data_IF_342411222731
#
_entry.id   IF_342411222731
#
_cell.length_a   1.000
_cell.length_b   1.000
_cell.length_c   1.000
_cell.angle_alpha   90.00
_cell.angle_beta   90.00
_cell.angle_gamma   90.00
#
_symmetry.space_group_name_H-M   'P 1'
#
loop_
_entity.id
_entity.type
_entity.pdbx_description
1 polymer ?
#
# COMPACT_ATOMS: atom_id res chain seq x y z
N UNK A 1 -4.51 24.38 -79.48
CA UNK A 1 -5.03 23.75 -79.04
C UNK A 1 -3.94 22.72 -78.53
N UNK A 2 -2.95 22.78 -77.72
CA UNK A 2 -1.38 22.01 -77.38
C UNK A 2 -0.61 22.82 -75.56
N UNK A 3 -1.91 23.23 -75.13
CA UNK A 3 -1.11 23.30 -73.99
C UNK A 3 -1.81 22.30 -72.68
N UNK A 4 -3.16 21.63 -73.21
CA UNK A 4 -3.98 20.92 -72.23
C UNK A 4 -3.52 19.37 -72.31
N UNK A 5 -2.91 18.89 -73.45
CA UNK A 5 -2.48 17.35 -73.31
C UNK A 5 -0.99 17.36 -72.24
N UNK A 6 -0.36 18.56 -72.59
CA UNK A 6 1.15 18.54 -71.27
C UNK A 6 0.66 18.23 -70.10
N UNK A 7 -0.43 18.41 -69.78
CA UNK A 7 -1.02 18.55 -68.02
C UNK A 7 -1.41 16.70 -67.55
N UNK A 8 -1.85 16.27 -68.15
CA UNK A 8 -2.53 14.91 -68.46
C UNK A 8 -1.15 14.04 -68.67
N UNK A 9 -0.10 14.40 -69.21
CA UNK A 9 0.85 13.13 -69.22
C UNK A 9 2.11 13.16 -67.91
N UNK A 10 1.87 14.19 -67.57
CA UNK A 10 2.98 14.31 -65.90
C UNK A 10 2.19 14.09 -64.62
N UNK A 11 0.56 13.50 -64.81
CA UNK A 11 -0.04 13.55 -63.88
C UNK A 11 -0.29 11.91 -63.99
N UNK A 12 -0.12 11.19 -65.46
CA UNK A 12 -1.33 9.81 -65.38
C UNK A 12 -0.16 9.28 -65.52
N UNK A 13 1.51 9.25 -66.07
CA UNK A 13 2.52 8.79 -66.72
C UNK A 13 3.30 7.65 -65.48
N UNK A 14 3.17 8.14 -64.33
CA UNK A 14 3.74 6.88 -63.25
C UNK A 14 2.70 5.77 -63.05
N UNK A 15 3.25 4.50 -63.17
CA UNK A 15 2.56 3.24 -62.65
C UNK A 15 2.92 3.45 -61.25
N UNK A 16 1.73 3.59 -60.76
CA UNK A 16 1.60 4.32 -59.33
C UNK A 16 1.86 2.39 -58.42
N UNK A 17 3.59 2.32 -57.62
CA UNK A 17 3.60 0.87 -57.11
C UNK A 17 2.90 0.77 -55.65
N UNK A 18 1.66 0.25 -55.93
CA UNK A 18 0.77 0.58 -54.77
C UNK A 18 1.44 -0.23 -53.58
N UNK A 19 2.45 -1.72 -53.83
CA UNK A 19 2.91 -2.64 -53.08
C UNK A 19 4.15 -0.99 -52.08
N UNK A 20 4.91 -0.48 -52.70
CA UNK A 20 5.83 0.27 -52.74
C UNK A 20 4.92 1.56 -51.77
N UNK A 21 4.11 1.96 -52.07
CA UNK A 21 3.31 2.82 -51.33
C UNK A 21 2.33 2.19 -50.17
N UNK A 22 2.02 1.45 -50.32
CA UNK A 22 1.49 0.42 -48.69
C UNK A 22 2.73 -0.05 -48.05
N UNK A 23 3.85 -0.48 -48.43
CA UNK A 23 4.90 -0.99 -47.57
C UNK A 23 5.66 0.69 -46.93
N UNK A 24 5.57 1.62 -47.70
CA UNK A 24 6.59 3.02 -47.52
C UNK A 24 5.14 3.56 -46.42
N UNK A 25 4.29 2.90 -46.44
CA UNK A 25 3.47 3.82 -45.76
C UNK A 25 2.73 2.96 -44.34
N UNK A 26 3.17 1.68 -44.12
CA UNK A 26 2.93 0.63 -43.04
C UNK A 26 4.49 1.10 -42.06
N UNK A 27 5.74 0.95 -42.58
CA UNK A 27 6.94 1.06 -42.31
C UNK A 27 6.71 2.73 -42.06
N UNK A 28 6.42 4.06 -42.28
CA UNK A 28 6.25 4.83 -41.71
C UNK A 28 5.43 5.24 -40.53
N UNK A 29 4.13 4.48 -40.46
CA UNK A 29 3.37 4.40 -39.30
C UNK A 29 3.99 3.32 -38.26
N UNK A 30 4.62 2.25 -38.69
CA UNK A 30 5.72 1.64 -38.08
C UNK A 30 7.10 2.51 -37.12
N UNK A 31 7.63 3.05 -37.74
CA UNK A 31 8.62 3.71 -37.04
C UNK A 31 7.81 5.18 -36.72
N UNK A 32 7.20 5.63 -36.87
CA UNK A 32 5.89 6.48 -36.15
C UNK A 32 5.53 6.38 -34.58
N UNK A 33 4.97 5.02 -34.87
CA UNK A 33 4.55 4.01 -33.21
C UNK A 33 5.93 3.65 -32.54
N UNK A 34 6.80 3.07 -33.09
CA UNK A 34 8.09 3.07 -32.06
C UNK A 34 8.68 4.16 -32.21
N UNK A 35 8.57 5.48 -32.70
CA UNK A 35 8.94 6.87 -31.69
C UNK A 35 8.36 7.19 -31.19
N UNK A 36 7.01 7.20 -30.83
CA UNK A 36 6.30 7.86 -30.22
C UNK A 36 5.92 6.81 -28.93
N UNK A 37 6.52 5.49 -28.99
CA UNK A 37 6.76 4.28 -27.65
C UNK A 37 7.86 4.82 -26.87
N UNK A 38 9.14 5.22 -27.70
CA UNK A 38 10.23 5.39 -27.58
C UNK A 38 10.44 6.84 -26.58
N UNK A 39 9.91 7.92 -27.32
CA UNK A 39 9.71 9.45 -26.50
C UNK A 39 8.71 9.15 -25.38
N UNK A 40 7.97 8.15 -25.46
CA UNK A 40 6.77 7.98 -24.49
C UNK A 40 7.37 7.16 -23.14
N UNK A 41 8.27 6.48 -23.33
CA UNK A 41 9.22 5.78 -22.38
C UNK A 41 10.13 6.57 -22.19
N UNK A 42 11.00 7.19 -22.87
CA UNK A 42 11.83 8.57 -22.39
C UNK A 42 11.64 9.56 -21.74
N UNK A 43 9.96 10.14 -21.25
CA UNK A 43 9.30 10.71 -20.36
C UNK A 43 8.98 10.12 -19.24
N UNK A 44 8.40 8.79 -19.31
CA UNK A 44 8.02 8.07 -18.15
C UNK A 44 9.36 7.70 -17.41
N UNK A 45 11.08 7.61 -18.13
CA UNK A 45 11.87 7.59 -17.22
C UNK A 45 12.19 9.01 -16.45
N UNK A 46 12.10 10.15 -17.31
CA UNK A 46 12.29 11.38 -16.42
C UNK A 46 11.49 11.17 -15.21
N UNK A 47 10.57 11.15 -15.39
CA UNK A 47 9.79 11.16 -14.25
C UNK A 47 9.99 10.37 -13.28
N UNK A 48 10.23 8.59 -13.62
CA UNK A 48 11.02 8.10 -12.29
C UNK A 48 12.11 8.26 -11.92
N UNK A 49 13.26 9.23 -12.55
CA UNK A 49 14.32 9.66 -12.16
C UNK A 49 14.14 11.16 -11.26
N UNK A 50 13.25 11.75 -11.34
CA UNK A 50 12.85 13.08 -10.48
C UNK A 50 12.02 12.14 -9.34
N UNK A 51 11.60 11.45 -9.22
CA UNK A 51 10.90 11.08 -8.00
C UNK A 51 12.26 10.87 -7.11
N UNK A 52 13.15 9.40 -7.43
CA UNK A 52 14.34 9.25 -7.29
C UNK A 52 14.82 10.02 -6.34
N UNK A 53 15.29 11.19 -7.60
CA UNK A 53 16.43 12.32 -6.87
C UNK A 53 15.42 13.06 -5.62
N UNK A 54 14.24 13.32 -5.79
CA UNK A 54 13.54 13.97 -4.94
C UNK A 54 13.64 12.98 -3.19
N UNK A 55 13.32 11.53 -3.26
CA UNK A 55 13.32 10.84 -2.47
C UNK A 55 14.55 10.69 -1.71
N UNK A 56 15.71 10.58 -2.53
CA UNK A 56 17.24 10.62 -1.99
C UNK A 56 17.30 12.33 -1.31
N UNK A 57 17.65 13.31 -2.22
CA UNK A 57 17.46 14.22 -1.39
C UNK A 57 16.44 14.37 0.13
N UNK A 58 15.23 14.07 0.41
CA UNK A 58 14.42 13.59 1.59
C UNK A 58 15.66 12.91 2.48
N UNK A 59 15.89 12.07 2.20
CA UNK A 59 17.01 11.09 2.80
C UNK A 59 18.37 11.33 3.44
N UNK A 60 18.84 12.53 2.54
CA UNK A 60 19.94 13.14 2.87
C UNK A 60 20.07 14.18 3.72
N UNK A 61 18.46 14.84 3.51
CA UNK A 61 18.64 16.04 4.43
C UNK A 61 17.90 15.56 5.96
N UNK A 62 16.94 14.55 6.09
CA UNK A 62 16.86 13.79 7.09
C UNK A 62 18.27 13.26 7.62
N UNK A 63 19.19 12.54 6.96
CA UNK A 63 20.55 12.02 7.91
C UNK A 63 21.56 13.23 8.43
N UNK A 64 21.52 14.28 7.43
CA UNK A 64 22.09 15.66 7.90
C UNK A 64 21.34 15.98 9.40
N UNK A 65 19.89 16.10 9.71
CA UNK A 65 19.25 16.79 10.55
C UNK A 65 19.20 15.65 11.98
N UNK A 66 19.19 14.16 11.96
CA UNK A 66 20.17 13.43 12.59
C UNK A 66 21.68 13.76 12.97
N UNK A 67 22.28 14.01 12.31
CA UNK A 67 23.36 14.03 12.70
C UNK A 67 24.13 15.75 13.73
N UNK A 68 22.98 16.59 13.11
CA UNK A 68 23.18 17.39 13.70
C UNK A 68 22.19 17.52 15.28
N UNK A 69 21.42 16.50 15.66
CA UNK A 69 20.88 16.44 17.18
C UNK A 69 21.61 15.95 17.56
N UNK A 70 22.52 14.47 17.18
CA UNK A 70 23.24 13.90 18.01
C UNK A 70 24.16 14.73 18.50
N UNK A 71 25.12 15.56 17.39
CA UNK A 71 25.79 16.82 18.20
C UNK A 71 25.61 17.09 19.45
N UNK A 72 24.01 17.86 18.93
CA UNK A 72 23.86 18.91 19.99
C UNK A 72 23.33 17.93 21.67
N UNK A 73 22.82 16.96 21.24
CA UNK A 73 22.40 16.04 22.04
C UNK A 73 22.95 14.46 22.75
N UNK A 74 24.19 14.93 22.75
CA UNK A 74 25.37 13.48 22.86
C UNK A 74 24.69 12.67 24.06
N UNK A 75 24.09 12.76 25.03
CA UNK A 75 23.24 11.82 25.91
C UNK A 75 21.98 11.29 25.88
N UNK A 76 21.47 11.62 24.69
CA UNK A 76 20.21 11.01 24.06
C UNK A 76 20.61 9.53 23.80
N UNK A 77 19.47 8.49 25.22
CA UNK A 77 19.53 7.16 25.05
C UNK A 77 18.39 6.73 23.84
N UNK A 78 19.00 6.69 22.99
CA UNK A 78 18.17 6.12 21.40
C UNK A 78 17.76 4.48 21.45
N UNK A 79 18.89 3.92 22.14
CA UNK A 79 18.35 2.41 22.78
C UNK A 79 17.29 2.33 23.53
N UNK A 80 17.13 2.82 24.86
CA UNK A 80 16.28 2.95 25.35
C UNK A 80 14.99 3.47 24.93
N UNK A 81 14.73 4.52 24.20
CA UNK A 81 13.58 4.97 23.17
C UNK A 81 12.81 4.20 22.19
N UNK A 82 13.77 3.19 21.49
CA UNK A 82 13.40 2.37 20.68
C UNK A 82 13.07 1.06 21.16
N UNK A 83 13.46 0.73 22.68
CA UNK A 83 12.95 -0.53 23.35
C UNK A 83 11.22 -0.17 23.95
N UNK A 84 11.19 1.08 24.23
CA UNK A 84 9.94 1.34 24.80
C UNK A 84 8.69 0.44 23.74
N UNK A 85 7.36 0.01 24.76
CA UNK A 85 6.26 0.20 23.86
C UNK A 85 5.66 1.47 23.59
N UNK A 86 4.86 1.26 22.52
CA UNK A 86 4.06 2.68 22.29
C UNK A 86 3.21 3.45 23.82
N UNK A 87 2.73 2.52 24.48
CA UNK A 87 1.93 2.90 25.94
C UNK A 87 3.28 3.94 26.55
N UNK A 88 4.31 2.78 27.28
CA UNK A 88 4.96 3.84 27.80
C UNK A 88 5.58 4.70 26.81
N UNK A 89 5.78 5.05 26.08
CA UNK A 89 6.52 5.72 24.77
C UNK A 89 5.56 7.42 25.01
N UNK A 90 4.48 7.15 24.75
CA UNK A 90 3.35 7.99 24.84
C UNK A 90 3.23 8.50 26.50
N UNK A 91 3.62 7.84 27.34
CA UNK A 91 3.29 7.68 28.55
C UNK A 91 4.28 8.76 29.26
N UNK A 92 5.46 8.52 28.57
CA UNK A 92 6.75 9.16 28.98
C UNK A 92 6.99 10.67 28.47
N UNK A 93 6.21 10.91 27.44
CA UNK A 93 6.38 12.00 26.53
C UNK A 93 5.04 13.18 26.94
N UNK A 94 3.93 12.56 27.43
CA UNK A 94 3.14 13.20 28.60
C UNK A 94 3.68 13.81 29.38
N UNK A 95 3.99 12.72 30.49
CA UNK A 95 5.31 13.22 31.64
C UNK A 95 6.46 13.98 31.45
N UNK A 96 6.74 14.66 30.43
CA UNK A 96 7.87 15.19 29.88
C UNK A 96 9.24 14.86 30.68
N UNK A 97 9.65 13.42 30.49
CA UNK A 97 10.73 12.88 30.90
C UNK A 97 11.23 12.32 29.55
N UNK A 98 10.31 12.12 28.76
CA UNK A 98 11.24 12.54 26.81
C UNK A 98 10.23 13.19 25.94
N UNK A 99 11.49 14.20 25.42
CA UNK A 99 11.08 15.07 24.92
C UNK A 99 10.70 14.64 23.20
N UNK A 100 9.78 15.08 22.69
CA UNK A 100 9.16 14.86 21.58
C UNK A 100 10.39 14.89 20.35
N UNK A 101 11.33 15.30 20.29
CA UNK A 101 12.43 16.17 19.50
C UNK A 101 13.21 14.59 19.76
N UNK A 102 14.03 14.11 20.83
CA UNK A 102 14.59 13.25 20.95
C UNK A 102 13.87 11.84 20.75
N UNK A 103 12.36 11.95 21.03
CA UNK A 103 11.79 10.70 20.37
C UNK A 103 11.72 10.46 18.67
N UNK A 104 11.64 12.05 18.15
CA UNK A 104 11.13 11.79 16.80
C UNK A 104 12.86 11.70 16.08
N UNK A 105 13.92 12.20 16.15
CA UNK A 105 15.16 12.00 15.77
C UNK A 105 15.80 10.26 16.27
N UNK A 106 15.42 10.03 17.27
CA UNK A 106 15.88 8.40 17.63
C UNK A 106 15.14 7.66 16.60
N UNK A 107 13.79 7.89 16.24
CA UNK A 107 13.25 7.26 15.18
C UNK A 107 13.42 7.03 13.77
N UNK A 108 14.31 8.66 13.47
CA UNK A 108 14.64 8.54 12.60
C UNK A 108 15.66 8.15 11.98
N UNK A 109 16.57 8.33 13.00
CA UNK A 109 17.92 7.23 12.74
C UNK A 109 17.84 5.64 12.76
N UNK A 110 16.74 5.16 13.36
CA UNK A 110 16.51 3.99 12.75
C UNK A 110 15.68 4.11 11.63
N UNK A 111 14.87 4.82 11.22
CA UNK A 111 14.60 4.79 10.13
C UNK A 111 15.39 4.50 8.92
N UNK A 112 16.29 5.58 8.88
CA UNK A 112 17.07 5.69 7.83
C UNK A 112 18.07 4.03 7.76
N UNK A 113 18.62 4.05 8.68
CA UNK A 113 19.33 2.32 8.84
C UNK A 113 18.55 1.51 8.50
N UNK A 114 17.17 1.46 8.44
CA UNK A 114 16.57 -0.01 8.26
C UNK A 114 16.01 0.71 7.12
N UNK A 115 15.84 1.78 6.18
CA UNK A 115 15.43 1.78 4.57
C UNK A 115 17.02 1.75 3.89
N UNK A 116 18.15 2.12 4.38
CA UNK A 116 19.41 1.40 3.65
C UNK A 116 19.20 -0.17 3.12
N UNK A 117 19.15 -0.67 4.32
CA UNK A 117 19.08 -2.32 4.20
C UNK A 117 17.97 -2.80 3.75
N UNK A 118 16.56 -2.29 3.88
CA UNK A 118 15.30 -3.09 3.15
C UNK A 118 14.56 -2.28 2.00
N UNK A 119 15.12 -0.27 1.41
CA UNK A 119 14.50 0.10 0.71
C UNK A 119 12.71 0.22 0.80
N UNK A 120 12.33 0.05 2.15
CA UNK A 120 11.51 0.79 2.99
C UNK A 120 10.32 1.63 2.67
N UNK A 121 10.75 2.63 2.61
CA UNK A 121 10.60 4.37 2.43
C UNK A 121 10.19 4.80 1.16
N UNK A 122 9.25 5.66 0.80
CA UNK A 122 9.01 5.89 -0.81
C UNK A 122 9.75 7.35 -0.59
N UNK A 123 9.60 7.67 0.83
CA UNK A 123 9.96 9.58 0.54
C UNK A 123 10.04 10.06 2.45
N UNK A 124 10.99 10.81 2.74
CA UNK A 124 10.70 11.44 4.17
C UNK A 124 9.83 12.60 4.04
N UNK A 125 9.03 12.58 5.02
CA UNK A 125 8.12 14.13 5.02
C UNK A 125 8.94 15.34 5.87
N UNK A 126 9.40 15.94 5.47
CA UNK A 126 10.73 16.94 5.69
C UNK A 126 9.67 18.27 6.21
N UNK A 127 8.22 18.12 6.40
CA UNK A 127 7.54 19.47 7.21
C UNK A 127 7.00 18.38 8.22
N UNK A 128 7.63 17.48 9.16
CA UNK A 128 7.57 16.96 10.24
C UNK A 128 8.47 17.23 11.23
N UNK A 129 9.06 18.55 10.62
CA UNK A 129 9.96 18.79 11.59
C UNK A 129 9.59 20.66 12.23
N UNK A 130 8.53 20.64 10.72
CA UNK A 130 7.79 22.40 11.49
C UNK A 130 6.64 21.78 12.50
N UNK A 131 6.08 20.83 12.01
CA UNK A 131 5.40 19.68 13.11
C UNK A 131 6.03 19.50 14.30
N UNK A 132 6.91 19.20 14.74
CA UNK A 132 7.47 19.28 15.59
C UNK A 132 8.29 20.64 16.79
N UNK A 133 8.02 21.51 16.12
CA UNK A 133 8.20 22.92 16.22
C UNK A 133 6.99 23.34 17.02
N UNK A 134 5.66 23.13 16.27
CA UNK A 134 4.90 23.70 16.82
C UNK A 134 3.92 22.10 17.91
N UNK A 135 4.37 21.03 18.07
CA UNK A 135 3.95 19.73 18.53
C UNK A 135 3.34 20.19 20.08
N UNK A 136 3.38 21.02 20.93
CA UNK A 136 3.47 21.81 22.39
C UNK A 136 2.16 22.44 22.10
N UNK A 137 1.59 22.36 21.20
CA UNK A 137 -0.07 22.77 20.76
C UNK A 137 -0.96 21.29 20.53
N UNK A 138 -0.51 20.33 21.11
CA UNK A 138 -1.08 19.31 20.96
C UNK A 138 -1.32 18.14 22.34
N UNK A 139 -0.74 18.71 22.88
CA UNK A 139 -0.15 18.20 23.97
C UNK A 139 -1.33 16.75 24.53
N UNK A 140 -2.49 17.78 24.44
CA UNK A 140 -3.69 16.72 24.76
C UNK A 140 -3.90 15.31 23.77
N UNK A 141 -3.04 15.72 22.70
CA UNK A 141 -3.31 14.11 22.00
C UNK A 141 -3.25 13.10 22.50
N UNK A 142 -3.99 11.73 22.02
CA UNK A 142 -3.57 10.51 22.45
C UNK A 142 -2.08 10.13 22.08
N UNK A 143 -1.57 10.43 21.09
CA UNK A 143 -0.64 10.45 20.05
C UNK A 143 0.69 11.31 20.51
N UNK A 144 0.45 12.35 21.08
CA UNK A 144 1.32 13.46 21.48
C UNK A 144 2.84 13.38 21.48
N UNK A 145 3.52 13.68 20.27
CA UNK A 145 5.29 13.25 20.44
C UNK A 145 5.25 11.92 19.55
N UNK A 146 4.52 11.30 19.03
CA UNK A 146 4.88 9.92 18.47
C UNK A 146 5.08 10.11 16.85
N UNK A 147 6.15 9.47 16.23
CA UNK A 147 6.14 9.52 15.36
C UNK A 147 5.69 8.40 14.34
N UNK A 148 5.07 8.68 13.80
CA UNK A 148 4.01 7.59 12.47
C UNK A 148 4.44 7.77 11.29
N UNK A 149 4.83 6.20 10.71
CA UNK A 149 4.75 5.99 9.39
C UNK A 149 3.29 5.84 8.50
N UNK A 150 3.75 6.30 7.35
CA UNK A 150 2.27 6.33 6.46
C UNK A 150 2.15 5.16 5.46
N UNK A 151 1.55 4.61 4.69
CA UNK A 151 1.56 4.07 3.33
C UNK A 151 1.63 5.27 2.87
N UNK A 152 2.16 4.50 1.49
CA UNK A 152 2.47 5.80 0.39
C UNK A 152 1.34 6.71 -0.63
N UNK A 153 -0.15 5.25 0.11
CA UNK A 153 -1.30 5.90 -0.65
C UNK A 153 -2.01 7.16 0.13
N UNK A 154 -1.88 7.12 1.29
CA UNK A 154 -2.22 7.90 2.20
C UNK A 154 -1.96 9.30 1.70
N UNK A 155 -3.12 10.65 1.27
CA UNK A 155 -2.80 11.94 1.07
C UNK A 155 -1.87 12.37 2.30
N UNK A 156 -0.94 13.53 1.82
CA UNK A 156 -0.05 14.03 2.41
C UNK A 156 0.35 15.67 1.60
N UNK A 157 -0.19 16.76 2.24
CA UNK A 157 -0.37 17.64 1.48
C UNK A 157 1.15 18.26 0.83
N UNK A 158 1.42 18.25 -0.88
CA UNK A 158 2.27 18.79 -0.96
C UNK A 158 3.50 17.16 -1.33
N UNK A 159 2.72 16.39 -0.70
CA UNK A 159 3.41 14.93 -1.69
C UNK A 159 2.64 14.06 -2.94
N UNK A 160 3.26 13.25 -3.35
CA UNK A 160 2.63 12.63 -4.55
C UNK A 160 2.19 10.91 -3.31
N UNK A 161 0.85 10.57 -4.60
CA UNK A 161 0.50 9.35 -3.89
C UNK A 161 0.51 8.67 -5.19
N UNK A 162 1.50 8.30 -5.86
CA UNK A 162 1.82 7.67 -6.85
C UNK A 162 1.56 6.45 -6.98
N UNK A 163 0.92 4.93 -5.53
CA UNK A 163 0.88 3.88 -5.81
C UNK A 163 1.58 2.67 -6.54
N UNK A 164 2.57 3.62 -7.12
CA UNK A 164 3.98 2.73 -7.50
C UNK A 164 3.40 2.90 -9.42
N UNK A 165 2.58 3.68 -9.33
CA UNK A 165 2.06 3.86 -11.14
C UNK A 165 2.88 5.15 -11.58
N UNK A 166 3.43 5.65 -12.99
CA UNK A 166 3.62 6.43 -13.50
C UNK A 166 2.42 7.90 -13.57
N UNK A 167 1.99 6.98 -14.04
CA UNK A 167 0.39 7.53 -14.30
C UNK A 167 0.17 8.73 -13.23
N UNK A 168 0.46 8.56 -12.15
CA UNK A 168 0.19 9.17 -10.51
C UNK A 168 1.40 10.12 -10.08
N UNK A 169 2.33 10.37 -11.04
CA UNK A 169 3.75 11.47 -10.58
C UNK A 169 3.20 12.93 -11.21
N UNK A 170 3.74 13.25 -10.23
CA UNK A 170 3.71 14.83 -10.25
C UNK A 170 2.68 15.41 -10.20
N UNK A 171 1.80 14.36 -9.16
CA UNK A 171 0.95 14.60 -9.33
C UNK A 171 0.28 14.96 -7.19
N UNK A 172 0.82 15.77 -6.93
CA UNK A 172 1.16 15.82 -5.24
C UNK A 172 -0.28 16.33 -5.12
N UNK A 173 -0.62 15.68 -3.47
CA UNK A 173 -1.90 15.93 -2.78
C UNK A 173 -2.37 17.33 -2.63
N UNK A 174 -3.45 18.07 -3.13
CA UNK A 174 -3.58 19.32 -2.16
C UNK A 174 -3.97 19.61 -0.58
N UNK A 175 -4.32 18.51 -0.09
CA UNK A 175 -4.43 18.48 1.13
C UNK A 175 -4.13 17.26 1.90
N UNK A 176 -3.78 16.97 3.21
CA UNK A 176 -3.65 15.68 3.75
C UNK A 176 -5.21 14.88 3.87
N UNK A 177 -4.82 13.87 3.41
CA UNK A 177 -5.82 12.95 4.07
C UNK A 177 -6.48 12.84 5.55
N UNK A 178 -7.66 12.65 5.71
CA UNK A 178 -8.62 13.12 6.62
C UNK A 178 -7.85 11.87 7.61
N UNK A 179 -7.62 10.78 7.71
CA UNK A 179 -6.57 10.22 8.69
C UNK A 179 -5.55 11.25 8.98
N UNK A 180 -4.79 11.52 8.44
CA UNK A 180 -3.49 11.82 8.53
C UNK A 180 -3.39 13.80 9.37
N UNK A 181 -4.66 14.19 8.86
CA UNK A 181 -5.21 15.25 9.57
C UNK A 181 -5.73 14.49 11.29
N UNK A 182 -6.33 13.53 11.15
CA UNK A 182 -6.41 13.91 12.79
C UNK A 182 -5.26 12.83 13.24
N UNK A 183 -4.35 12.40 13.14
CA UNK A 183 -3.33 11.93 13.23
C UNK A 183 -2.45 12.93 14.11
N UNK A 184 -2.29 14.17 12.96
CA UNK A 184 -1.86 15.15 13.68
C UNK A 184 -2.42 16.42 14.64
N UNK A 185 -3.85 16.12 14.52
CA UNK A 185 -4.79 16.53 15.76
C UNK A 185 -4.51 15.72 16.47
N UNK A 186 -4.16 14.39 16.54
CA UNK A 186 -3.75 13.66 18.28
C UNK A 186 -2.50 14.15 18.39
N UNK A 187 -1.79 14.91 18.09
CA UNK A 187 -0.05 15.01 18.33
C UNK A 187 0.39 14.03 17.73
N UNK A 188 0.17 12.74 17.07
CA UNK A 188 1.43 12.02 16.43
C UNK A 188 1.94 13.30 14.79
N UNK A 189 2.89 12.89 14.76
CA UNK A 189 4.10 13.38 13.79
C UNK A 189 4.46 12.16 12.59
N UNK A 190 3.55 12.59 11.77
CA UNK A 190 3.57 11.68 10.21
C UNK A 190 4.89 11.89 9.73
N UNK A 191 5.77 11.07 9.59
CA UNK A 191 7.13 11.29 9.37
C UNK A 191 8.03 10.86 7.99
N UNK A 192 7.37 9.62 7.66
CA UNK A 192 7.63 9.11 6.21
C UNK A 192 6.44 8.16 5.71
N UNK A 193 6.44 8.43 4.09
CA UNK A 193 5.83 7.83 3.32
C UNK A 193 6.51 6.39 3.35
N UNK A 194 5.53 4.75 3.51
CA UNK A 194 6.40 3.23 2.89
C UNK A 194 5.85 3.14 1.57
N UNK A 195 7.05 2.09 1.53
CA UNK A 195 6.75 1.86 0.02
C UNK A 195 5.93 0.96 -0.31
N UNK A 196 5.29 0.62 -1.53
CA UNK A 196 4.06 -0.23 -1.75
C UNK A 196 4.22 -0.94 -3.61
N UNK A 197 3.75 -1.83 -3.40
CA UNK A 197 3.36 -2.48 -5.14
C UNK A 197 3.33 -1.65 -5.79
N UNK A 198 3.47 -1.84 -7.28
CA UNK A 198 3.13 -0.59 -8.07
C UNK A 198 0.80 -1.51 -8.36
N UNK A 199 0.50 -0.29 -8.25
CA UNK A 199 -0.70 -0.26 -8.41
C UNK A 199 -1.73 -0.92 -7.31
N UNK A 200 -0.91 -0.82 -5.70
CA UNK A 200 -0.99 -1.81 -5.20
C UNK A 200 -1.65 -3.03 -4.71
N UNK A 201 -1.64 -3.91 -5.98
CA UNK A 201 -2.28 -5.23 -6.12
C UNK A 201 -1.40 -6.12 -6.28
N UNK A 202 -0.49 -6.33 -5.27
CA UNK A 202 0.17 -7.51 -5.06
C UNK A 202 0.72 -7.99 -3.48
N UNK A 203 0.66 -8.93 -3.31
CA UNK A 203 1.21 -9.04 -1.47
C UNK A 203 2.41 -8.85 -1.59
N UNK A 204 3.30 -8.96 -2.92
CA UNK A 204 4.55 -8.19 -2.61
C UNK A 204 4.57 -7.10 -2.66
N UNK A 205 5.99 -7.00 -2.90
CA UNK A 205 6.24 -5.14 -2.29
C UNK A 205 7.65 -4.46 -3.29
N UNK A 206 7.27 -4.41 -4.72
CA UNK A 206 7.48 -3.96 -5.94
C UNK A 206 7.16 -2.71 -6.59
N UNK A 207 8.10 -1.75 -7.01
CA UNK A 207 7.44 -1.12 -8.17
C UNK A 207 8.38 0.05 -8.81
N UNK A 208 8.49 0.51 -10.19
CA UNK A 208 9.71 0.80 -11.34
C UNK A 208 9.75 2.04 -10.02
N UNK A 209 9.29 2.79 -9.57
CA UNK A 209 9.63 3.87 -8.95
C UNK A 209 10.64 3.85 -8.34
N UNK A 210 10.17 2.96 -6.83
CA UNK A 210 10.90 3.16 -5.61
C UNK A 210 11.97 1.92 -5.06
N UNK A 211 11.36 0.73 -6.22
CA UNK A 211 12.14 -0.22 -6.32
C UNK A 211 11.66 -1.48 -5.40
N UNK A 212 12.15 -2.51 -4.93
CA UNK A 212 11.85 -4.06 -4.27
C UNK A 212 11.74 -3.32 -2.69
N UNK A 213 11.15 -3.57 -1.66
CA UNK A 213 11.23 -3.53 -0.57
C UNK A 213 11.43 -5.11 0.08
N UNK A 214 12.49 -5.05 0.96
CA UNK A 214 12.74 -6.24 1.34
C UNK A 214 12.04 -7.02 3.10
N UNK A 215 12.38 -8.19 3.49
CA UNK A 215 11.63 -8.38 4.54
C UNK A 215 12.72 -7.98 5.91
N UNK A 216 12.02 -7.68 6.65
CA UNK A 216 13.30 -7.00 7.91
C UNK A 216 13.98 -8.35 8.75
N UNK A 217 13.46 -9.42 8.33
CA UNK A 217 13.96 -10.58 9.19
C UNK A 217 14.57 -11.70 8.38
N UNK A 218 14.37 -11.70 6.92
CA UNK A 218 15.78 -12.52 5.67
C UNK A 218 15.38 -11.47 4.75
N UNK A 219 16.07 -11.42 4.07
CA UNK A 219 16.51 -10.21 2.77
C UNK A 219 16.03 -10.86 1.52
N UNK A 220 15.63 -12.19 1.47
CA UNK A 220 15.62 -13.17 0.14
C UNK A 220 14.09 -13.30 0.35
N UNK A 221 13.49 -13.08 1.73
CA UNK A 221 11.78 -12.91 1.51
C UNK A 221 11.18 -11.37 1.11
N UNK A 222 9.92 -11.71 0.83
CA UNK A 222 9.03 -10.60 0.21
C UNK A 222 8.71 -10.20 2.28
N UNK A 223 8.19 -8.43 2.64
CA UNK A 223 8.04 -7.98 3.50
C UNK A 223 6.41 -8.60 3.31
N UNK A 224 5.84 -8.97 2.43
CA UNK A 224 4.25 -8.98 2.06
C UNK A 224 3.91 -7.65 1.71
N UNK A 225 2.46 -7.33 1.64
CA UNK A 225 2.08 -6.27 0.37
C UNK A 225 0.51 -6.53 0.57
N UNK A 226 -0.16 -5.43 0.18
CA UNK A 226 0.54 -3.76 0.03
C UNK A 226 1.29 -3.20 0.61
N UNK A 227 0.97 -3.35 1.87
CA UNK A 227 1.42 -2.50 3.12
C UNK A 227 2.83 -2.89 3.22
N UNK A 228 3.78 -3.16 2.58
CA UNK A 228 4.73 -4.05 2.71
C UNK A 228 5.92 -2.92 3.04
N UNK A 229 6.36 -1.75 2.70
CA UNK A 229 6.95 -0.81 3.41
C UNK A 229 6.18 -0.45 5.14
N UNK A 230 5.17 -0.62 5.28
CA UNK A 230 5.37 -0.57 6.71
C UNK A 230 5.47 -1.98 7.57
N UNK A 231 4.75 -2.81 6.88
CA UNK A 231 5.47 -4.28 7.89
C UNK A 231 7.20 -4.54 7.77
N UNK A 232 8.06 -3.85 6.67
CA UNK A 232 9.00 -3.73 6.86
C UNK A 232 10.35 -2.99 7.64
N UNK A 233 9.34 -1.08 7.72
CA UNK A 233 10.06 -0.71 9.10
C UNK A 233 9.38 -0.75 10.00
N UNK A 234 8.51 -1.06 10.36
CA UNK A 234 8.38 -1.24 11.98
C UNK A 234 8.89 -2.50 12.52
N UNK A 235 8.67 -4.16 11.56
CA UNK A 235 9.24 -5.12 11.88
C UNK A 235 10.84 -4.56 11.52
N UNK A 236 11.80 -3.99 11.50
CA UNK A 236 13.19 -3.72 11.86
C UNK A 236 13.47 -2.10 12.58
N UNK A 237 12.12 -2.04 13.24
CA UNK A 237 12.23 -1.06 14.68
C UNK A 237 12.30 0.65 13.84
N UNK A 238 12.19 0.55 12.73
CA UNK A 238 12.69 2.06 12.54
C UNK A 238 10.97 3.21 12.90
N UNK A 239 9.95 2.06 13.12
CA UNK A 239 8.52 2.90 13.62
C UNK A 239 8.24 2.24 14.20
N UNK A 240 7.53 2.94 15.59
CA UNK A 240 6.31 2.66 16.56
C UNK A 240 5.08 1.90 16.33
N UNK A 241 4.55 3.06 15.15
CA UNK A 241 3.12 2.93 14.59
C UNK A 241 3.16 3.58 13.45
N UNK A 242 2.44 2.76 12.81
CA UNK A 242 2.01 2.76 11.22
C UNK A 242 0.56 2.59 10.91
N UNK A 243 0.18 3.04 9.36
CA UNK A 243 -0.96 3.16 8.89
C UNK A 243 -0.72 2.68 7.39
N UNK A 244 -1.81 1.59 7.51
CA UNK A 244 -1.81 0.66 6.03
C UNK A 244 -3.28 0.92 5.70
N UNK A 245 -3.05 -0.18 4.80
CA UNK A 245 -4.26 -0.20 3.83
C UNK A 245 -4.72 -1.90 3.75
N UNK A 246 -6.04 -2.28 3.97
CA UNK A 246 -6.31 -3.95 3.22
C UNK A 246 -7.80 -3.78 2.72
N UNK A 247 -7.54 -4.13 1.31
CA UNK A 247 -8.92 -5.01 0.66
C UNK A 247 -9.10 -6.35 0.97
N UNK A 248 -7.45 -7.27 0.89
CA UNK A 248 -7.80 -8.76 0.35
C UNK A 248 -6.58 -9.63 1.42
N UNK A 249 -5.73 -8.30 2.50
CA UNK A 249 -4.66 -9.37 3.02
C UNK A 249 -3.54 -7.69 3.09
N UNK A 250 -3.71 -6.67 3.05
CA UNK A 250 -2.59 -6.20 3.03
C UNK A 250 -1.98 -5.08 3.77
N UNK A 251 -2.80 -5.49 5.30
CA UNK A 251 -2.80 -4.76 6.21
C UNK A 251 -1.72 -6.27 7.11
N UNK A 252 -2.43 -7.40 7.30
CA UNK A 252 -2.24 -8.33 7.95
C UNK A 252 -1.34 -9.25 7.09
N UNK A 253 -1.31 -8.91 5.40
CA UNK A 253 -0.04 -9.95 5.35
C UNK A 253 1.63 -9.32 5.38
N UNK A 254 1.65 -8.23 5.45
CA UNK A 254 2.80 -7.79 5.88
C UNK A 254 3.13 -7.98 7.21
N UNK A 255 2.18 -8.05 8.02
CA UNK A 255 2.11 -7.87 9.54
C UNK A 255 2.72 -9.36 9.67
N UNK A 256 1.93 -10.51 9.09
CA UNK A 256 2.24 -11.44 9.42
C UNK A 256 4.02 -12.02 9.18
N UNK A 257 4.36 -11.62 7.92
CA UNK A 257 5.39 -11.96 7.01
C UNK A 257 6.97 -11.33 7.65
N UNK A 258 6.33 -9.90 8.31
CA UNK A 258 7.76 -9.19 8.96
C UNK A 258 7.22 -9.40 10.97
N UNK A 259 6.61 -10.12 11.30
CA UNK A 259 6.54 -10.69 12.33
C UNK A 259 5.83 -9.40 13.59
N UNK A 260 4.81 -8.70 13.10
CA UNK A 260 4.03 -7.84 13.85
C UNK A 260 2.62 -7.99 14.11
N UNK A 261 2.20 -6.75 14.20
CA UNK A 261 0.49 -6.84 14.69
C UNK A 261 0.04 -5.91 13.54
N UNK A 262 -0.99 -6.30 13.08
CA UNK A 262 -1.72 -5.31 12.27
C UNK A 262 -3.20 -5.32 12.41
N UNK A 263 -4.04 -4.57 12.32
CA UNK A 263 -5.37 -4.66 12.51
C UNK A 263 -6.16 -3.80 11.34
N UNK A 264 -7.04 -4.82 10.63
CA UNK A 264 -7.82 -4.34 9.78
C UNK A 264 -9.18 -4.42 10.22
N UNK A 265 -9.96 -3.15 10.68
CA UNK A 265 -11.05 -2.67 10.86
C UNK A 265 -12.61 -2.92 10.29
N UNK A 266 -13.26 -3.27 10.20
CA UNK A 266 -14.67 -3.13 9.14
C UNK A 266 -14.50 -1.74 8.13
N UNK A 267 -14.86 -1.77 7.23
CA UNK A 267 -14.89 -0.98 6.09
C UNK A 267 -16.07 0.20 6.68
N UNK A 268 -15.37 1.31 5.90
CA UNK A 268 -15.89 2.74 7.05
C UNK A 268 -15.79 3.49 8.47
N UNK A 269 -15.02 1.95 9.05
CA UNK A 269 -14.88 2.24 10.34
C UNK A 269 -13.71 3.43 10.47
N UNK A 270 -13.35 3.87 9.87
CA UNK A 270 -12.26 5.08 9.71
C UNK A 270 -11.88 5.23 7.97
N UNK A 271 -12.43 7.04 8.02
CA UNK A 271 -11.99 7.50 6.61
C UNK A 271 -11.33 6.95 5.77
N UNK A 272 -11.65 7.12 4.76
CA UNK A 272 -10.63 6.57 2.97
C UNK A 272 -10.37 8.21 2.75
N UNK A 273 -10.86 9.55 3.06
CA UNK A 273 -11.28 10.08 2.39
C UNK A 273 -9.25 11.19 2.08
N UNK A 274 -9.26 11.23 1.09
CA UNK A 274 -8.14 11.79 0.41
C UNK A 274 -7.03 10.76 0.35
N UNK A 275 -7.25 9.56 0.62
CA UNK A 275 -6.32 8.58 0.23
C UNK A 275 -6.41 8.47 -1.73
N UNK A 276 -5.38 7.87 -1.91
CA UNK A 276 -5.31 7.61 -3.26
C UNK A 276 -5.41 6.05 -3.90
N UNK A 277 -6.12 5.67 -4.75
CA UNK A 277 -6.37 4.68 -5.32
C UNK A 277 -5.86 4.13 -6.57
N UNK A 278 -6.02 2.93 -7.51
CA UNK A 278 -6.16 2.66 -8.64
C UNK A 278 -7.55 1.93 -9.17
N UNK A 279 -8.21 1.67 -8.43
CA UNK A 279 -9.72 1.23 -8.47
C UNK A 279 -10.53 2.22 -7.61
N UNK A 280 -10.76 2.98 -8.14
CA UNK A 280 -11.62 4.18 -7.48
C UNK A 280 -13.16 3.73 -8.27
N UNK A 281 -14.04 3.54 -7.06
CA UNK A 281 -15.78 3.10 -7.87
C UNK A 281 -15.88 2.10 -7.58
N UNK A 282 -15.20 1.11 -7.05
CA UNK A 282 -15.28 -0.41 -6.98
C UNK A 282 -16.03 -0.43 -5.40
N UNK A 283 -17.21 -0.93 -5.00
CA UNK A 283 -18.19 -1.00 -4.24
C UNK A 283 -18.23 -2.48 -3.51
N UNK A 284 -18.09 -3.39 -4.22
CA UNK A 284 -18.44 -4.98 -4.10
C UNK A 284 -17.38 -5.41 -3.02
N UNK A 285 -15.56 -4.89 -2.78
CA UNK A 285 -14.92 -5.28 -2.02
C UNK A 285 -14.46 -4.15 -1.37
N UNK A 286 -14.33 -3.78 -0.04
CA UNK A 286 -14.57 -2.53 -0.02
C UNK A 286 -13.17 -2.72 0.90
N UNK A 287 -12.20 -1.76 1.02
CA UNK A 287 -10.73 -1.69 1.60
C UNK A 287 -11.07 -0.93 2.86
N UNK A 288 -10.23 -1.60 3.68
CA UNK A 288 -9.71 -0.31 4.77
C UNK A 288 -8.47 0.02 5.35
N UNK A 289 -8.61 1.16 6.10
CA UNK A 289 -7.54 1.71 6.97
C UNK A 289 -7.59 1.26 7.68
N UNK A 290 -6.35 1.06 8.81
CA UNK A 290 -6.14 0.68 10.03
C UNK A 290 -4.37 0.42 10.27
N UNK A 291 -4.48 0.50 11.57
CA UNK A 291 -2.94 0.88 12.44
C UNK A 291 -1.91 -0.83 12.37
N UNK A 292 -0.93 -0.90 12.03
CA UNK A 292 -0.12 -2.02 12.30
C UNK A 292 0.95 -0.85 13.60
N UNK A 293 1.61 -2.32 13.92
CA UNK A 293 2.53 -2.09 15.29
C UNK A 293 2.98 -3.02 15.99
N UNK A 294 3.93 -2.95 16.74
CA UNK A 294 4.72 -4.08 17.41
C UNK A 294 3.90 -5.01 18.35
N UNK A 295 2.61 -4.35 19.07
CA UNK A 295 1.91 -5.02 19.96
C UNK A 295 0.20 -4.51 19.44
N UNK A 296 -0.57 -5.32 20.23
CA UNK A 296 -1.67 -5.20 19.90
C UNK A 296 -2.48 -4.08 20.87
N UNK A 297 -1.81 -3.34 21.85
CA UNK A 297 -2.11 -2.39 22.90
C UNK A 297 -2.24 -1.05 22.07
N UNK A 298 -0.50 -0.87 21.38
CA UNK A 298 -0.57 0.12 20.38
C UNK A 298 -1.43 0.05 19.08
N UNK A 299 -2.40 -0.80 18.47
CA UNK A 299 -3.46 -0.56 17.22
C UNK A 299 -4.55 -0.31 18.60
N UNK A 300 -4.70 -0.77 19.86
CA UNK A 300 -5.86 -0.38 20.43
C UNK A 300 -5.92 1.24 20.28
N UNK A 301 -4.77 1.62 21.35
CA UNK A 301 -4.51 3.14 21.65
C UNK A 301 -4.35 3.83 20.28
N UNK A 302 -3.85 3.73 19.20
CA UNK A 302 -4.06 4.06 17.90
C UNK A 302 -5.46 4.43 16.92
N UNK A 303 -6.27 3.48 17.16
CA UNK A 303 -8.16 2.93 16.55
C UNK A 303 -8.27 4.21 18.37
N UNK A 304 -8.33 4.39 19.27
CA UNK A 304 -8.92 5.20 20.17
C UNK A 304 -8.70 6.45 19.69
N UNK A 305 -7.46 6.92 19.56
CA UNK A 305 -7.14 8.20 19.10
C UNK A 305 -7.82 8.41 17.22
N UNK A 306 -7.46 7.68 16.93
CA UNK A 306 -8.30 8.05 15.37
C UNK A 306 -9.80 8.14 15.63
N UNK A 307 -10.83 7.01 16.57
CA UNK A 307 -12.36 6.56 16.61
C UNK A 307 -12.31 8.44 17.49
N UNK A 308 -12.98 9.77 17.21
CA UNK A 308 -12.94 10.78 17.92
C UNK A 308 -13.70 11.44 16.89
N UNK A 309 -14.48 12.42 17.70
CA UNK A 309 -15.09 13.53 17.41
C UNK A 309 -14.72 14.43 15.47
N UNK A 310 -13.46 14.73 15.63
CA UNK A 310 -13.01 15.27 14.79
C UNK A 310 -13.00 14.99 13.28
N UNK A 311 -12.99 13.45 13.60
CA UNK A 311 -12.56 12.33 12.23
C UNK A 311 -14.03 12.74 11.70
N UNK A 312 -14.98 12.12 12.80
CA UNK A 312 -16.31 12.24 12.42
C UNK A 312 -16.66 13.45 11.80
N UNK A 313 -16.34 14.50 12.36
CA UNK A 313 -16.66 15.81 11.59
C UNK A 313 -16.12 15.94 10.30
N UNK A 314 -14.72 16.05 9.81
CA UNK A 314 -14.19 15.93 8.36
C UNK A 314 -14.90 14.70 7.40
N UNK A 315 -15.31 13.67 7.84
CA UNK A 315 -15.99 12.97 6.84
C UNK A 315 -17.32 12.52 7.57
N UNK A 316 -18.06 12.90 7.77
CA UNK A 316 -19.52 12.88 7.89
C UNK A 316 -20.24 11.16 7.43
N UNK A 317 -19.44 10.44 6.45
CA UNK A 317 -19.96 9.19 6.04
C UNK A 317 -19.24 8.09 6.06
N UNK A 318 -18.60 8.54 7.23
CA UNK A 318 -17.80 7.44 8.59
C UNK A 318 -18.73 7.75 9.31
N UNK A 319 -19.68 6.42 10.05
CA UNK A 319 -20.70 6.47 11.41
C UNK A 319 -19.67 6.64 12.38
N UNK A 320 -20.12 7.54 13.32
CA UNK A 320 -19.85 8.37 14.38
C UNK A 320 -19.64 7.69 16.05
N UNK A 321 -19.11 6.41 15.64
CA UNK A 321 -19.05 5.21 16.66
C UNK A 321 -17.65 4.63 17.43
N UNK A 322 -17.72 5.68 18.47
CA UNK A 322 -16.32 5.56 19.05
C UNK A 322 -15.62 4.20 19.55
N UNK A 323 -14.63 4.82 20.19
CA UNK A 323 -13.90 3.62 20.69
C UNK A 323 -14.44 3.01 22.18
N UNK A 324 -14.79 1.64 22.45
CA UNK A 324 -15.49 1.51 23.27
C UNK A 324 -14.38 0.43 23.95
N UNK A 325 -13.85 1.34 25.29
CA UNK A 325 -12.94 0.71 25.99
C UNK A 325 -13.51 -0.08 27.23
N UNK A 326 -14.57 -0.54 27.12
CA UNK A 326 -15.11 -1.17 28.25
C UNK A 326 -14.99 -2.66 27.37
N UNK A 327 -15.73 -2.46 26.26
CA UNK A 327 -15.43 -3.78 25.37
C UNK A 327 -13.75 -4.43 25.19
N UNK A 328 -12.72 -3.31 24.68
CA UNK A 328 -12.19 -3.98 24.63
C UNK A 328 -11.27 -4.41 25.97
N UNK A 329 -11.67 -3.63 26.91
CA UNK A 329 -11.05 -4.16 28.46
C UNK A 329 -11.38 -5.74 28.94
N UNK A 330 -12.43 -5.74 28.56
CA UNK A 330 -13.43 -6.86 28.82
C UNK A 330 -12.66 -8.30 28.86
N UNK A 331 -12.62 -8.95 29.94
CA UNK A 331 -11.94 -10.28 30.44
C UNK A 331 -12.23 -11.91 30.40
N UNK A 332 -14.04 -11.63 30.26
CA UNK A 332 -15.11 -12.37 30.17
C UNK A 332 -14.56 -14.05 29.23
N UNK A 333 -14.62 -14.83 29.71
CA UNK A 333 -14.47 -16.14 28.81
C UNK A 333 -15.23 -16.00 27.43
N UNK A 334 -14.41 -16.52 26.45
CA UNK A 334 -14.82 -16.19 25.13
C UNK A 334 -15.29 -17.46 24.86
N UNK A 335 -16.58 -17.48 23.55
CA UNK A 335 -16.37 -18.66 22.97
C UNK A 335 -15.99 -18.53 21.31
N UNK A 336 -15.01 -19.19 21.05
CA UNK A 336 -13.95 -18.44 19.69
C UNK A 336 -14.33 -20.05 18.60
N UNK A 337 -14.85 -19.91 17.56
CA UNK A 337 -14.84 -20.48 16.71
C UNK A 337 -13.34 -21.08 15.67
N UNK A 338 -13.28 -21.95 15.74
CA UNK A 338 -11.87 -21.94 15.03
C UNK A 338 -11.96 -22.76 13.81
N UNK A 339 -10.91 -22.67 12.78
CA UNK A 339 -10.50 -24.23 11.92
C UNK A 339 -9.29 -24.29 11.22
N UNK A 340 -8.45 -25.01 11.35
CA UNK A 340 -7.02 -25.55 10.87
C UNK A 340 -6.99 -25.42 9.26
N UNK A 341 -8.02 -25.45 8.21
CA UNK A 341 -8.10 -25.56 6.89
C UNK A 341 -9.02 -24.76 6.53
N UNK A 342 -9.10 -23.78 5.41
CA UNK A 342 -10.26 -23.05 5.44
C UNK A 342 -11.06 -24.13 3.76
N UNK A 343 -10.46 -25.06 3.24
CA UNK A 343 -10.51 -26.13 2.24
C UNK A 343 -10.23 -25.19 0.56
N UNK A 344 -9.11 -24.35 0.54
CA UNK A 344 -9.16 -24.05 -0.30
C UNK A 344 -7.04 -23.21 -0.41
N UNK A 345 -7.09 -22.79 0.88
CA UNK A 345 -5.43 -22.87 0.87
C UNK A 345 -4.80 -24.02 1.75
N UNK A 346 -4.31 -24.59 1.27
CA UNK A 346 -3.61 -26.21 2.51
C UNK A 346 -2.51 -25.08 3.59
N UNK A 347 -2.68 -25.12 4.62
CA UNK A 347 -1.53 -24.53 5.84
C UNK A 347 -0.43 -24.85 5.49
N UNK A 348 0.91 -24.22 5.76
CA UNK A 348 2.21 -25.00 5.65
C UNK A 348 2.19 -25.57 7.19
N UNK A 349 2.79 -26.85 7.49
CA UNK A 349 3.02 -27.03 9.04
C UNK A 349 3.44 -26.13 9.90
N UNK A 350 3.93 -25.03 9.32
CA UNK A 350 4.01 -23.75 10.72
C UNK A 350 2.95 -23.08 10.75
N UNK A 351 2.35 -22.84 10.18
CA UNK A 351 0.91 -22.43 10.20
C UNK A 351 -0.60 -23.61 10.92
N UNK A 352 -0.32 -24.58 10.48
CA UNK A 352 -1.22 -25.19 11.14
C UNK A 352 -0.41 -25.66 12.88
N UNK A 353 0.63 -25.38 12.86
CA UNK A 353 1.00 -25.79 14.37
C UNK A 353 1.03 -24.71 15.20
N UNK A 354 1.04 -23.37 14.86
CA UNK A 354 0.92 -21.99 15.43
C UNK A 354 -0.91 -22.36 15.77
N UNK A 355 -1.86 -22.44 14.97
CA UNK A 355 -3.15 -23.11 15.24
C UNK A 355 -3.63 -23.27 16.04
N UNK A 356 -3.02 -24.69 16.29
CA UNK A 356 -3.30 -25.22 17.36
C UNK A 356 -2.31 -25.30 18.42
N UNK A 357 -1.28 -24.52 18.80
CA UNK A 357 -0.67 -23.93 19.73
C UNK A 357 -1.48 -22.93 20.50
N UNK A 358 -2.09 -22.28 19.34
CA UNK A 358 -2.73 -21.03 20.30
C UNK A 358 -4.04 -21.20 20.25
N UNK A 359 -4.78 -22.58 19.84
CA UNK A 359 -6.03 -23.23 20.53
C UNK A 359 -5.75 -23.48 22.08
N UNK A 360 -4.37 -24.28 22.25
CA UNK A 360 -4.49 -24.81 23.31
C UNK A 360 -4.51 -23.94 24.51
N UNK A 361 -3.43 -22.93 23.78
CA UNK A 361 -3.10 -21.57 24.61
C UNK A 361 -4.30 -21.18 25.49
N UNK A 362 -5.91 -21.05 24.64
CA UNK A 362 -6.53 -20.17 24.82
C UNK A 362 -7.85 -21.45 25.50
N UNK A 363 -7.57 -22.12 25.37
CA UNK A 363 -8.50 -23.28 26.58
C UNK A 363 -7.74 -23.45 27.79
N UNK A 364 -6.40 -23.47 27.50
CA UNK A 364 -5.60 -23.27 28.96
C UNK A 364 -6.30 -21.74 29.92
N UNK A 365 -6.57 -21.04 29.48
CA UNK A 365 -7.08 -19.56 29.83
C UNK A 365 -8.53 -19.39 29.73
N UNK A 366 -9.05 -20.67 29.62
CA UNK A 366 -10.43 -20.76 29.92
C UNK A 366 -11.71 -20.42 28.82
N UNK A 367 -11.28 -20.20 27.79
CA UNK A 367 -11.90 -19.93 26.74
C UNK A 367 -12.29 -21.22 26.08
N UNK A 368 -13.73 -21.14 25.40
CA UNK A 368 -14.51 -21.85 24.62
C UNK A 368 -13.90 -22.23 23.30
N UNK A 369 -13.27 -23.19 22.66
CA UNK A 369 -12.65 -23.10 20.93
C UNK A 369 -13.78 -23.94 20.64
N UNK A 370 -14.21 -24.02 19.88
CA UNK A 370 -15.29 -24.42 18.66
C UNK A 370 -14.72 -25.00 17.58
N UNK A 371 -15.17 -26.04 16.68
CA UNK A 371 -14.64 -25.84 15.38
C UNK A 371 -15.96 -25.14 14.78
N UNK A 372 -15.53 -24.80 13.31
CA UNK A 372 -16.18 -23.61 12.65
C UNK A 372 -15.90 -23.89 10.85
N UNK A 373 -16.53 -24.04 10.26
CA UNK A 373 -16.56 -24.42 8.77
C UNK A 373 -17.18 -22.98 8.06
N UNK A 374 -16.42 -22.67 7.27
CA UNK A 374 -16.52 -21.54 6.56
C UNK A 374 -17.08 -22.29 5.44
N UNK A 375 -18.66 -21.56 5.27
CA UNK A 375 -19.83 -22.18 3.83
C UNK A 375 -19.26 -21.32 2.71
N UNK A 376 -19.46 -21.97 1.88
CA UNK A 376 -19.09 -22.08 0.32
C UNK A 376 -17.40 -20.92 0.16
N UNK A 377 -16.96 -21.25 0.65
CA UNK A 377 -15.18 -20.39 0.06
C UNK A 377 -15.35 -20.21 -1.25
N UNK A 378 -15.05 -21.35 -1.53
CA UNK A 378 -15.13 -21.24 -3.41
C UNK A 378 -15.81 -20.12 -3.99
N UNK A 379 -17.28 -20.19 -3.40
CA UNK A 379 -17.86 -19.49 -4.13
C UNK A 379 -17.57 -18.19 -3.73
N UNK A 380 -17.73 -18.10 -2.20
CA UNK A 380 -16.79 -16.25 -1.90
C UNK A 380 -15.75 -15.46 -2.86
N UNK A 381 -14.95 -16.84 -2.48
CA UNK A 381 -13.42 -16.29 -3.10
C UNK A 381 -13.77 -15.78 -5.26
N UNK A 382 -14.55 -16.40 -5.79
CA UNK A 382 -14.98 -16.88 -7.09
C UNK A 382 -15.59 -15.48 -7.67
N UNK A 383 -16.73 -16.00 -6.92
CA UNK A 383 -18.11 -15.19 -7.66
C UNK A 383 -18.59 -13.85 -7.04
N UNK A 384 -17.73 -13.38 -5.53
CA UNK A 384 -17.73 -12.03 -4.83
C UNK A 384 -16.84 -11.44 -5.04
N UNK A 385 -15.54 -12.10 -4.49
CA UNK A 385 -14.38 -11.10 -4.09
C UNK A 385 -14.04 -10.90 -5.52
N UNK A 386 -12.93 -12.10 -6.19
CA UNK A 386 -12.45 -11.64 -7.43
C UNK A 386 -13.02 -11.34 -8.44
N UNK A 387 -14.61 -11.87 -8.66
CA UNK A 387 -15.47 -11.29 -9.80
C UNK A 387 -15.82 -9.33 -9.17
N UNK A 388 -16.40 -9.33 -8.02
CA UNK A 388 -16.38 -8.08 -7.78
C UNK A 388 -15.49 -7.24 -7.70
N UNK A 389 -14.41 -7.37 -7.29
CA UNK A 389 -13.19 -6.61 -7.70
C UNK A 389 -12.75 -6.09 -8.94
N UNK A 390 -12.62 -7.10 -9.94
CA UNK A 390 -12.78 -7.54 -11.46
C UNK A 390 -14.01 -6.74 -11.98
N UNK A 391 -14.88 -6.09 -11.40
CA UNK A 391 -15.89 -5.85 -12.06
C UNK A 391 -16.59 -5.01 -13.56
N UNK A 392 -15.43 -4.41 -14.04
CA UNK A 392 -14.59 -3.85 -15.19
C UNK A 392 -13.99 -4.59 -16.10
N UNK A 393 -13.70 -6.12 -15.89
CA UNK A 393 -12.72 -6.75 -16.55
C UNK A 393 -11.50 -6.63 -15.75
N UNK A 394 -10.57 -5.80 -14.89
CA UNK A 394 -9.83 -5.11 -14.38
C UNK A 394 -9.43 -3.72 -15.82
N UNK A 395 -10.35 -3.10 -16.67
CA UNK A 395 -9.95 -2.03 -17.83
C UNK A 395 -9.69 -0.66 -16.63
N UNK A 396 -9.82 -0.87 -15.41
CA UNK A 396 -9.32 1.05 -14.71
C UNK A 396 -7.91 0.47 -14.36
N UNK A 397 -7.68 -0.85 -13.68
CA UNK A 397 -6.57 -0.90 -13.26
C UNK A 397 -5.30 -0.93 -14.37
N UNK A 398 -5.85 -1.60 -15.39
CA UNK A 398 -4.93 -1.61 -16.33
C UNK A 398 -4.89 -0.22 -17.34
N UNK A 399 -5.92 0.77 -17.22
CA UNK A 399 -5.44 1.84 -17.82
C UNK A 399 -4.23 2.37 -16.70
N UNK A 400 -4.19 2.85 -15.25
CA UNK A 400 -3.25 3.58 -14.70
C UNK A 400 -1.89 2.48 -15.03
N UNK A 401 -1.45 1.11 -15.71
CA UNK A 401 -0.73 0.47 -16.04
C UNK A 401 0.17 0.49 -17.24
N UNK A 402 -0.61 1.73 -18.44
CA UNK A 402 -0.20 1.46 -19.53
C UNK A 402 1.00 2.99 -20.01
N UNK A 403 1.21 2.73 -20.86
CA UNK A 403 2.92 3.39 -20.97
C UNK A 403 4.08 3.51 -20.22
N UNK A 404 3.81 2.66 -18.85
CA UNK A 404 5.20 2.33 -17.81
C UNK A 404 5.32 0.97 -18.22
N UNK A 405 6.85 0.78 -17.45
CA UNK A 405 7.01 -0.36 -16.78
C UNK A 405 6.21 -1.19 -15.94
N UNK A 406 5.97 -2.65 -16.43
CA UNK A 406 5.35 -3.39 -15.53
C UNK A 406 6.48 -3.79 -14.42
N UNK A 407 6.42 -3.56 -12.96
CA UNK A 407 7.11 -4.70 -11.88
C UNK A 407 6.96 -5.92 -12.34
N UNK A 408 8.33 -6.96 -11.94
CA UNK A 408 8.17 -8.26 -12.15
C UNK A 408 7.29 -9.36 -10.99
N UNK A 409 6.94 -8.45 -10.20
CA UNK A 409 6.27 -8.70 -8.59
C UNK A 409 4.49 -8.90 -9.14
N UNK A 410 4.04 -8.15 -10.66
CA UNK A 410 3.08 -7.57 -11.12
C UNK A 410 2.62 -8.79 -11.98
N UNK A 411 3.77 -8.71 -12.98
CA UNK A 411 3.74 -8.78 -14.26
C UNK A 411 2.55 -10.53 -14.27
N UNK A 412 3.19 -11.75 -13.51
CA UNK A 412 2.29 -13.06 -13.54
C UNK A 412 1.21 -12.34 -13.62
N UNK A 413 0.18 -11.70 -12.68
CA UNK A 413 -0.70 -11.43 -12.26
C UNK A 413 -1.44 -10.61 -13.50
N UNK A 414 -1.09 -9.40 -14.13
CA UNK A 414 -1.73 -8.92 -14.83
C UNK A 414 -1.41 -9.68 -16.11
N UNK A 415 -1.23 -10.50 -16.78
CA UNK A 415 -1.32 -11.02 -18.34
C UNK A 415 -2.97 -11.48 -18.13
N UNK A 416 -3.29 -12.23 -17.69
CA UNK A 416 -4.63 -12.70 -17.42
C UNK A 416 -5.55 -11.34 -17.35
N UNK A 417 -5.30 -10.04 -16.75
CA UNK A 417 -6.15 -8.90 -16.66
C UNK A 417 -6.20 -8.81 -18.36
N UNK A 418 -5.38 -8.17 -19.05
CA UNK A 418 -4.87 -7.59 -20.42
C UNK A 418 -5.93 -8.61 -20.91
N UNK A 419 -5.99 -9.92 -21.08
CA UNK A 419 -6.83 -10.59 -22.51
C UNK A 419 -8.28 -10.16 -22.57
N UNK A 420 -8.63 -10.18 -23.98
CA UNK A 420 -9.71 -10.25 -24.22
C UNK A 420 -11.08 -10.95 -23.52
N UNK A 421 -11.97 -10.47 -22.96
CA UNK A 421 -13.27 -11.20 -22.72
C UNK A 421 -13.57 -12.38 -23.15
N UNK A 422 -14.22 -12.67 -24.41
CA UNK A 422 -13.52 -13.94 -25.25
C UNK A 422 -12.72 -14.98 -24.70
N UNK A 423 -11.75 -14.49 -25.15
CA UNK A 423 -10.45 -15.65 -24.50
C UNK A 423 -10.17 -15.76 -23.09
N UNK A 424 -10.22 -14.78 -22.54
CA UNK A 424 -10.79 -15.54 -21.01
C UNK A 424 -11.85 -16.70 -20.78
N UNK A 425 -13.00 -16.27 -21.52
CA UNK A 425 -13.83 -17.11 -21.20
C UNK A 425 -13.41 -18.78 -22.17
N UNK A 426 -12.91 -18.86 -23.25
CA UNK A 426 -12.45 -19.75 -23.64
C UNK A 426 -11.05 -20.68 -22.76
N UNK A 427 -10.54 -19.80 -22.17
CA UNK A 427 -9.30 -20.58 -21.35
C UNK A 427 -9.70 -21.28 -20.49
N UNK A 428 -10.74 -20.13 -19.79
CA UNK A 428 -11.69 -21.01 -18.40
C UNK A 428 -11.84 -22.14 -18.63
N UNK A 429 -12.58 -22.57 -19.85
CA UNK A 429 -13.91 -23.77 -19.99
C UNK A 429 -12.37 -24.91 -20.38
N UNK A 430 -11.19 -24.61 -21.08
CA UNK A 430 -9.98 -25.37 -21.48
C UNK A 430 -9.13 -25.49 -20.15
N UNK A 431 -9.12 -24.94 -19.37
CA UNK A 431 -8.45 -25.01 -17.94
C UNK A 431 -9.05 -25.75 -16.76
N UNK A 432 -10.22 -25.58 -16.90
CA UNK A 432 -11.13 -25.78 -15.53
C UNK A 432 -11.03 -27.22 -15.40
N UNK A 433 -11.12 -27.99 -16.35
CA UNK A 433 -11.08 -29.77 -16.02
C UNK A 433 -9.64 -30.28 -15.40
N UNK A 434 -8.92 -29.65 -15.66
CA UNK A 434 -7.36 -29.64 -14.97
C UNK A 434 -6.80 -29.11 -14.32
N UNK A 435 -7.34 -28.07 -13.90
CA UNK A 435 -6.95 -26.52 -12.73
C UNK A 435 -8.16 -26.14 -12.55
N UNK A 436 -9.21 -25.98 -11.47
CA UNK A 436 -10.74 -25.74 -11.72
C UNK A 436 -10.70 -24.40 -10.65
N UNK A 437 -9.59 -24.27 -9.69
CA UNK A 437 -9.40 -22.75 -9.41
C UNK A 437 -8.71 -21.58 -10.05
N UNK A 438 -7.84 -21.88 -10.90
CA UNK A 438 -7.28 -21.39 -12.11
C UNK A 438 -8.39 -20.46 -13.40
N UNK A 439 -9.16 -22.14 -13.71
CA UNK A 439 -10.15 -21.91 -14.79
C UNK A 439 -11.32 -20.76 -14.04
N UNK A 440 -11.62 -21.32 -13.02
CA UNK A 440 -12.69 -20.12 -12.27
C UNK A 440 -11.96 -18.92 -12.23
N UNK A 441 -10.83 -18.36 -11.37
CA UNK A 441 -10.48 -17.10 -11.62
C UNK A 441 -10.36 -16.57 -12.63
N UNK A 442 -9.88 -16.97 -13.98
CA UNK A 442 -9.99 -16.80 -15.13
C UNK A 442 -11.50 -16.17 -15.75
N UNK A 443 -12.33 -17.08 -15.05
CA UNK A 443 -13.73 -16.53 -15.49
C UNK A 443 -14.16 -15.62 -15.14
N UNK A 444 -14.11 -15.17 -13.41
CA UNK A 444 -14.09 -13.90 -12.72
C UNK A 444 -13.62 -12.57 -13.15
N UNK A 445 -12.43 -12.88 -13.72
CA UNK A 445 -11.90 -11.62 -14.60
C UNK A 445 -12.38 -11.37 -15.87
N UNK A 446 -13.71 -12.14 -16.09
CA UNK A 446 -14.67 -11.42 -17.07
C UNK A 446 -15.35 -10.62 -16.43
N UNK A 447 -15.43 -10.40 -15.08
CA UNK A 447 -15.92 -9.13 -14.80
C UNK A 447 -17.31 -9.25 -14.24
N UNK A 448 -18.71 -8.27 -14.24
CA UNK A 448 -20.16 -8.24 -13.41
C UNK A 448 -20.45 -7.97 -15.15
N UNK A 449 -21.18 -8.35 -15.77
CA UNK A 449 -22.14 -8.05 -16.90
C UNK A 449 -23.51 -8.77 -16.79
#
# INVERSE_FOLDING_TARGET
MDRMDNFKQVIFGAELNWTAILTATACGTGALMLFLNWFGHKQSWKKIQWAKARRETSLQRAELAVLQFKESHPGTDTSLILSLSLAQLSKQLKGGTLTPEAVFHSYMEKTLEVNRRLNCCAEVLLESWDQLEDIGSHKDGLLYGVPVSIKENMGYKGHDSTCGVISKLDLPATGDSVLVEVLKRQGAIPFVKTNVPQSLLSYDCGNPIYGLTLNPLNPQKTPGGSSGGEGALIGGGGSVLGMGSDIGGSIRIPSSFCGICGFKPTANRLSSRGATSCSRGQKSVLSSFGPMARDVDSLALCMQALLCDHMFRLDPTVPPIPFNQQVYQRSKPLRIGYYENDGYAMPSPSMGRALRETKALLERAGHTLVPFSLPRLSYAMHELVIRGFAGDGCATVLSHLKGGPVDPCLRVQIIPYGLPRTVKKILSILIKPIFPRVGASIESLCGVR
#
